data_IF_601243552638
#
_entry.id   IF_601243552638
#
_cell.length_a   1.000
_cell.length_b   1.000
_cell.length_c   1.000
_cell.angle_alpha   90.00
_cell.angle_beta   90.00
_cell.angle_gamma   90.00
#
_symmetry.space_group_name_H-M   'P 1'
#
loop_
_entity.id
_entity.type
_entity.pdbx_description
1 polymer ?
#
# COMPACT_ATOMS: atom_id res chain seq x y z
N UNK A 1 1.44 -15.31 -5.90
CA UNK A 1 0.52 -14.70 -6.43
C UNK A 1 1.28 -13.20 -6.87
N UNK A 2 0.83 -12.63 -8.02
CA UNK A 2 1.82 -11.10 -8.49
C UNK A 2 0.56 -10.57 -8.75
N UNK A 3 0.54 -9.59 -7.96
CA UNK A 3 -0.26 -8.13 -8.26
C UNK A 3 0.34 -7.14 -9.34
N UNK A 4 -0.26 -6.85 -10.21
CA UNK A 4 -0.29 -5.31 -11.06
C UNK A 4 -1.14 -4.52 -10.72
N UNK A 5 -0.99 -3.11 -12.02
CA UNK A 5 -1.92 -2.30 -11.77
C UNK A 5 -2.77 -2.47 -12.82
N UNK A 6 -4.38 -2.67 -12.26
CA UNK A 6 -5.60 -2.88 -13.00
C UNK A 6 -6.70 -2.45 -12.80
N UNK A 7 -7.63 -2.65 -13.38
CA UNK A 7 -9.00 -1.26 -13.47
C UNK A 7 -9.70 -2.58 -12.44
N UNK A 8 -10.00 -1.46 -11.24
CA UNK A 8 -11.05 -1.83 -10.16
C UNK A 8 -12.56 -1.60 -10.39
N UNK A 9 -12.58 -0.86 -11.72
CA UNK A 9 -14.39 -0.79 -12.25
C UNK A 9 -14.96 -1.69 -11.48
N UNK A 10 -15.82 -1.97 -11.00
CA UNK A 10 -16.99 -2.26 -10.29
C UNK A 10 -16.76 -3.52 -9.59
N UNK A 11 -15.50 -3.72 -8.88
CA UNK A 11 -15.14 -4.22 -8.33
C UNK A 11 -15.35 -4.13 -6.58
N UNK A 12 -16.30 -4.95 -6.23
CA UNK A 12 -16.25 -4.23 -4.88
C UNK A 12 -16.62 -5.88 -3.93
N UNK A 13 -16.26 -5.28 -2.63
CA UNK A 13 -16.24 -6.30 -1.46
C UNK A 13 -17.63 -6.03 -0.46
N UNK A 14 -17.58 -7.15 0.64
CA UNK A 14 -18.26 -6.35 1.88
C UNK A 14 -17.56 -6.48 2.68
N UNK A 15 -17.55 -5.71 4.07
CA UNK A 15 -16.73 -5.51 5.03
C UNK A 15 -17.85 -5.54 6.27
N UNK A 16 -17.77 -6.78 6.85
CA UNK A 16 -18.48 -6.89 8.05
C UNK A 16 -17.88 -7.20 9.42
N UNK A 17 -18.22 -5.94 10.33
CA UNK A 17 -17.83 -6.16 11.55
C UNK A 17 -18.88 -5.90 12.66
N UNK A 18 -17.94 -6.75 13.62
CA UNK A 18 -19.15 -6.69 14.64
C UNK A 18 -19.26 -5.91 16.34
N UNK A 19 -19.98 -5.45 16.51
CA UNK A 19 -20.29 -4.37 17.82
C UNK A 19 -21.22 -5.15 18.28
N UNK A 20 -20.77 -6.33 19.74
CA UNK A 20 -21.26 -6.36 20.49
C UNK A 20 -22.33 -5.13 21.09
N UNK A 21 -23.64 -5.30 21.49
CA UNK A 21 -24.53 -4.42 22.78
C UNK A 21 -23.54 -5.16 23.84
N UNK A 22 -24.10 -4.03 25.17
CA UNK A 22 -24.22 -3.53 26.40
C UNK A 22 -24.39 -4.93 26.64
N UNK A 23 -25.68 -5.95 26.55
CA UNK A 23 -25.78 -7.28 26.80
C UNK A 23 -24.94 -8.32 26.10
N UNK A 24 -24.15 -8.03 25.38
CA UNK A 24 -23.03 -9.15 25.01
C UNK A 24 -23.84 -9.80 23.64
N UNK A 25 -25.08 -9.19 23.16
CA UNK A 25 -25.52 -9.77 22.04
C UNK A 25 -24.84 -9.01 20.23
N UNK A 26 -24.18 -10.08 19.73
CA UNK A 26 -23.60 -9.90 18.44
C UNK A 26 -24.65 -8.31 17.74
N UNK A 27 -23.83 -7.46 17.21
CA UNK A 27 -24.33 -6.66 16.34
C UNK A 27 -23.48 -6.28 14.97
N UNK A 28 -23.87 -7.05 13.77
CA UNK A 28 -23.20 -7.35 12.52
C UNK A 28 -23.50 -5.86 12.31
N UNK A 29 -22.59 -5.17 11.72
CA UNK A 29 -22.56 -3.81 10.76
C UNK A 29 -21.80 -4.78 9.16
N UNK A 30 -22.81 -4.74 8.50
CA UNK A 30 -22.61 -5.03 6.81
C UNK A 30 -22.10 -3.46 5.96
N UNK A 31 -20.52 -3.15 5.54
CA UNK A 31 -20.53 -2.06 4.41
C UNK A 31 -20.52 -2.93 3.36
N UNK A 32 -21.53 -2.34 2.84
CA UNK A 32 -21.84 -3.24 1.37
C UNK A 32 -21.47 -2.11 0.13
N UNK A 33 -20.51 -2.91 -1.04
CA UNK A 33 -20.12 -2.47 -1.73
C UNK A 33 -19.19 -1.08 -1.92
N UNK A 34 -17.99 -1.93 -0.61
CA UNK A 34 -17.15 -1.51 -0.29
C UNK A 34 -15.59 -1.90 -1.56
N UNK A 35 -14.99 -0.45 -1.96
CA UNK A 35 -14.18 -0.25 -2.58
C UNK A 35 -13.13 0.27 -1.98
N UNK A 36 -11.27 -0.49 -2.85
CA UNK A 36 -10.13 -0.04 -2.02
C UNK A 36 -10.16 1.79 -2.93
N UNK A 37 -9.81 3.00 -2.16
CA UNK A 37 -9.26 4.06 -2.60
C UNK A 37 -8.21 4.32 -2.67
N UNK A 38 -7.25 3.65 -2.06
CA UNK A 38 -5.86 3.15 -1.97
C UNK A 38 -5.14 2.38 -0.95
N UNK A 39 -4.27 2.19 -0.92
CA UNK A 39 -3.27 1.57 -0.02
C UNK A 39 -1.88 2.21 0.13
N UNK A 40 -1.39 2.21 1.69
CA UNK A 40 -0.09 2.81 2.07
C UNK A 40 0.76 1.66 3.14
N UNK A 41 1.69 0.97 2.28
CA UNK A 41 2.80 0.06 3.15
C UNK A 41 3.39 1.00 3.89
N UNK A 42 4.08 0.41 4.86
CA UNK A 42 5.36 0.81 5.91
C UNK A 42 5.78 0.36 6.83
N UNK A 43 7.13 0.14 6.84
CA UNK A 43 8.49 -0.17 7.16
C UNK A 43 9.15 1.00 7.92
N UNK A 44 9.38 0.48 9.09
CA UNK A 44 10.06 1.22 9.98
C UNK A 44 10.81 0.36 11.06
N UNK A 45 12.34 1.23 11.29
CA UNK A 45 13.11 -0.17 12.15
C UNK A 45 12.09 -0.16 13.74
N UNK A 46 12.24 -1.31 13.91
CA UNK A 46 11.56 -1.46 15.49
C UNK A 46 9.78 -1.91 15.14
N UNK A 47 9.76 -1.62 14.42
CA UNK A 47 8.21 -1.98 13.87
C UNK A 47 8.16 -3.31 13.23
N UNK A 48 6.44 -3.13 13.16
CA UNK A 48 6.09 -4.42 12.38
C UNK A 48 6.27 -3.54 11.08
N UNK A 49 5.76 -4.44 9.83
CA UNK A 49 5.48 -3.87 8.41
C UNK A 49 4.11 -3.60 8.63
N UNK A 50 3.37 -2.48 8.53
CA UNK A 50 1.60 -1.97 7.73
C UNK A 50 1.47 -1.73 6.61
N UNK A 51 0.42 -2.25 6.57
CA UNK A 51 -0.47 -2.02 4.97
C UNK A 51 -1.85 -2.06 5.85
N UNK A 52 -2.08 -0.15 5.67
CA UNK A 52 -2.99 0.45 5.70
C UNK A 52 -3.79 0.53 4.18
N UNK A 53 -5.31 0.10 4.33
CA UNK A 53 -6.36 0.09 2.93
C UNK A 53 -7.53 1.20 3.38
N UNK A 54 -7.38 2.41 2.47
CA UNK A 54 -8.51 3.16 2.52
C UNK A 54 -9.39 2.60 1.61
N UNK A 55 -10.54 2.65 2.25
CA UNK A 55 -11.85 1.98 1.55
C UNK A 55 -13.32 2.92 1.65
N UNK A 56 -14.01 2.71 0.19
CA UNK A 56 -15.03 3.74 0.21
C UNK A 56 -16.56 2.53 -0.16
N UNK A 57 -17.62 3.05 0.95
CA UNK A 57 -19.12 1.73 1.01
C UNK A 57 -19.77 2.40 0.35
N UNK A 58 -21.01 2.12 -0.41
CA UNK A 58 -21.88 2.17 -0.74
C UNK A 58 -23.27 2.54 0.54
N UNK A 59 -23.72 1.38 0.85
CA UNK A 59 -24.34 1.69 2.23
C UNK A 59 -23.76 0.46 3.50
N UNK A 60 -24.78 0.96 4.97
CA UNK A 60 -24.36 -0.01 5.76
C UNK A 60 -25.77 -0.96 5.71
N UNK A 61 -26.07 -2.32 6.22
CA UNK A 61 -26.82 -3.21 6.48
C UNK A 61 -26.65 -4.09 7.61
N UNK A 62 -27.70 -3.52 8.46
CA UNK A 62 -27.76 -4.13 9.83
C UNK A 62 -28.12 -5.66 10.39
N UNK A 63 -29.01 -5.61 9.11
CA UNK A 63 -30.17 -6.94 9.21
C UNK A 63 -29.10 -8.07 9.10
N UNK A 64 -28.20 -8.63 8.35
CA UNK A 64 -27.41 -9.61 8.20
C UNK A 64 -27.01 -10.23 9.68
N UNK A 65 -27.08 -11.89 9.75
CA UNK A 65 -26.13 -12.50 10.77
C UNK A 65 -24.82 -12.45 10.51
N UNK A 66 -24.12 -12.82 11.66
CA UNK A 66 -22.88 -12.50 11.67
C UNK A 66 -21.78 -13.88 11.24
N UNK A 67 -21.17 -13.46 10.31
CA UNK A 67 -20.25 -14.71 9.25
C UNK A 67 -19.55 -15.46 10.77
N UNK A 68 -19.30 -16.43 10.29
CA UNK A 68 -18.45 -17.09 11.26
C UNK A 68 -16.89 -16.73 10.21
N UNK A 69 -16.02 -15.85 10.95
CA UNK A 69 -14.51 -15.75 10.85
C UNK A 69 -13.43 -16.91 10.80
N UNK A 70 -13.16 -17.20 9.99
CA UNK A 70 -11.69 -18.10 9.35
C UNK A 70 -10.84 -17.23 9.85
N UNK A 71 -9.77 -18.04 10.53
CA UNK A 71 -8.23 -17.32 10.63
C UNK A 71 -7.38 -18.46 10.91
N UNK A 72 -6.31 -18.05 10.00
CA UNK A 72 -5.25 -19.05 10.05
C UNK A 72 -4.59 -19.37 11.31
N UNK A 73 -4.19 -20.29 11.46
CA UNK A 73 -3.82 -21.26 12.84
C UNK A 73 -2.28 -20.94 13.13
N UNK A 74 -1.60 -20.60 11.89
CA UNK A 74 -0.32 -19.91 12.60
C UNK A 74 -0.05 -18.70 11.36
N UNK A 75 0.53 -17.40 12.13
CA UNK A 75 0.95 -16.13 10.60
C UNK A 75 2.22 -15.55 11.84
N UNK A 76 3.43 -15.67 10.78
CA UNK A 76 4.18 -14.71 11.34
C UNK A 76 4.60 -13.29 10.83
N UNK A 77 3.90 -12.13 10.89
CA UNK A 77 4.10 -10.86 10.82
C UNK A 77 5.13 -10.93 10.56
N UNK A 78 5.46 -9.94 8.70
CA UNK A 78 6.19 -9.05 8.73
C UNK A 78 7.26 -8.17 9.45
N UNK A 79 8.20 -8.15 9.86
CA UNK A 79 9.01 -7.12 10.60
C UNK A 79 10.05 -6.32 10.02
N UNK A 80 10.58 -5.65 10.41
CA UNK A 80 11.85 -4.72 9.65
C UNK A 80 12.99 -5.74 9.44
N UNK A 81 13.14 -6.50 10.47
CA UNK A 81 14.49 -7.36 10.40
C UNK A 81 14.26 -8.39 9.12
N UNK A 82 13.03 -8.82 8.50
CA UNK A 82 12.49 -9.41 7.23
C UNK A 82 13.14 -8.69 5.98
N UNK A 83 13.63 -7.03 6.12
CA UNK A 83 13.34 -6.48 5.09
C UNK A 83 14.90 -6.11 4.68
N UNK A 84 14.82 -6.09 3.03
CA UNK A 84 16.01 -6.32 2.64
C UNK A 84 15.51 -4.42 0.95
N UNK A 85 16.86 -3.71 0.80
CA UNK A 85 15.92 -2.81 -0.05
C UNK A 85 17.01 -2.71 -1.31
N UNK A 86 16.77 -2.84 -2.29
CA UNK A 86 18.39 -2.36 -3.10
C UNK A 86 17.20 -1.24 -4.36
N UNK A 87 18.83 -0.64 -4.65
CA UNK A 87 18.06 0.65 -5.55
C UNK A 87 19.27 0.41 -6.84
N UNK A 88 19.15 -1.13 -7.48
CA UNK A 88 20.05 -1.84 -8.30
C UNK A 88 21.34 -2.32 -7.64
N UNK A 89 21.61 -1.94 -6.37
CA UNK A 89 22.55 -2.45 -5.62
C UNK A 89 21.91 -2.25 -4.01
N UNK A 90 22.34 -2.98 -3.00
CA UNK A 90 22.02 -3.20 -1.92
C UNK A 90 22.17 -1.64 -1.32
N UNK A 91 20.52 -1.56 -0.38
CA UNK A 91 20.60 0.29 0.18
C UNK A 91 20.26 0.24 1.48
N UNK A 92 20.61 0.74 2.54
CA UNK A 92 20.13 0.72 3.85
C UNK A 92 19.20 2.03 4.22
N UNK A 93 18.05 1.48 4.66
CA UNK A 93 17.39 2.49 5.31
C UNK A 93 16.54 2.06 6.53
N UNK A 94 15.99 3.28 7.19
CA UNK A 94 15.97 3.41 8.98
C UNK A 94 14.10 2.78 8.62
N UNK A 95 13.35 4.22 7.02
CA UNK A 95 12.30 3.47 6.91
C UNK A 95 11.65 3.79 5.27
N UNK A 96 10.58 3.23 5.26
CA UNK A 96 10.33 3.17 3.80
C UNK A 96 8.64 3.43 4.20
N UNK A 97 8.44 4.18 3.36
CA UNK A 97 6.97 4.22 2.93
C UNK A 97 6.41 4.59 1.72
N UNK A 98 5.29 3.64 1.45
CA UNK A 98 5.08 3.41 0.24
C UNK A 98 3.29 4.27 -0.21
N UNK A 99 2.59 4.65 -0.70
CA UNK A 99 0.89 5.49 -1.24
C UNK A 99 1.05 4.77 -2.92
N UNK A 100 -0.05 4.05 -2.51
CA UNK A 100 -0.50 3.23 -3.90
C UNK A 100 -2.09 3.80 -3.73
N UNK A 101 -2.31 5.16 -4.47
CA UNK A 101 -3.61 5.36 -4.87
C UNK A 101 -4.64 4.69 -6.07
N UNK A 102 -5.34 4.24 -5.97
CA UNK A 102 -6.34 3.12 -7.03
C UNK A 102 -7.00 4.25 -7.92
N UNK A 103 -7.20 5.65 -7.93
CA UNK A 103 -7.27 6.62 -8.49
C UNK A 103 -8.87 6.41 -9.15
N UNK A 104 -9.51 5.67 -7.79
CA UNK A 104 -11.16 5.11 -8.00
C UNK A 104 -11.64 6.88 -8.25
N UNK A 105 -12.79 7.55 -8.66
CA UNK A 105 -13.69 8.72 -8.17
C UNK A 105 -14.93 8.33 -7.70
N UNK A 106 -14.85 8.24 -6.14
CA UNK A 106 -15.91 7.79 -4.80
C UNK A 106 -16.89 8.64 -5.20
N UNK A 107 -17.97 8.74 -4.50
CA UNK A 107 -19.33 9.76 -4.04
C UNK A 107 -19.79 10.38 -5.26
N UNK A 108 -19.94 9.53 -6.44
CA UNK A 108 -21.06 9.35 -7.60
C UNK A 108 -22.57 9.20 -7.03
N UNK A 109 -23.07 10.55 -7.30
CA UNK A 109 -24.31 10.56 -6.92
C UNK A 109 -25.18 10.39 -8.45
N UNK A 110 -26.46 9.81 -8.47
CA UNK A 110 -27.18 10.58 -9.95
C UNK A 110 -28.92 10.24 -9.26
N UNK A 111 -29.25 11.16 -9.98
CA UNK A 111 -30.82 11.42 -9.83
C UNK A 111 -31.14 10.22 -10.22
N UNK A 112 -32.35 9.17 -9.90
CA UNK A 112 -32.91 8.13 -10.18
C UNK A 112 -33.87 7.96 -9.20
N UNK A 113 -34.39 6.56 -9.87
CA UNK A 113 -36.04 6.34 -8.95
C UNK A 113 -35.62 5.34 -8.39
N UNK A 114 -34.71 4.53 -8.27
CA UNK A 114 -34.53 3.77 -7.36
C UNK A 114 -32.97 3.50 -6.33
N UNK A 115 -33.04 3.67 -5.05
CA UNK A 115 -32.13 4.12 -4.31
C UNK A 115 -31.42 5.38 -4.58
N UNK A 116 -31.78 6.63 -4.01
CA UNK A 116 -31.19 7.86 -5.05
C UNK A 116 -30.18 8.16 -3.61
N UNK A 117 -30.12 7.78 -2.76
CA UNK A 117 -29.74 7.62 -1.62
C UNK A 117 -27.53 7.34 -1.64
N UNK A 118 -27.95 5.81 -2.35
CA UNK A 118 -26.64 5.35 -2.78
C UNK A 118 -25.90 5.80 -3.96
N UNK A 119 -24.39 6.09 -3.43
CA UNK A 119 -23.54 6.72 -4.64
C UNK A 119 -23.20 4.56 -5.57
N UNK A 120 -23.31 5.66 -6.80
CA UNK A 120 -22.96 4.72 -8.25
C UNK A 120 -21.76 4.54 -7.46
N UNK A 121 -21.09 2.74 -8.21
CA UNK A 121 -20.03 2.41 -7.96
C UNK A 121 -19.04 3.56 -8.84
N UNK A 122 -17.75 3.25 -8.00
CA UNK A 122 -16.46 4.49 -8.54
C UNK A 122 -16.03 3.72 -9.82
N UNK A 123 -15.73 4.40 -10.20
CA UNK A 123 -14.93 4.26 -11.75
C UNK A 123 -13.48 5.27 -11.76
N UNK A 124 -12.68 4.39 -12.58
CA UNK A 124 -11.06 5.14 -12.41
C UNK A 124 -11.43 6.16 -13.32
N UNK A 125 -11.04 7.36 -12.79
CA UNK A 125 -10.84 8.83 -13.69
C UNK A 125 -9.54 9.52 -13.08
N UNK A 126 -8.70 9.08 -11.94
CA UNK A 126 -7.86 10.21 -11.71
C UNK A 126 -6.15 9.11 -12.59
N UNK A 127 -5.21 9.81 -12.32
CA UNK A 127 -3.82 8.99 -12.79
C UNK A 127 -3.54 8.58 -11.67
N UNK A 128 -3.13 7.28 -11.61
CA UNK A 128 -2.45 6.39 -10.58
C UNK A 128 -0.61 6.41 -10.37
N UNK A 129 -0.71 7.84 -9.74
CA UNK A 129 0.49 7.64 -9.17
C UNK A 129 0.95 7.07 -7.93
N UNK A 130 2.09 6.37 -7.70
CA UNK A 130 2.25 5.45 -7.38
C UNK A 130 3.53 6.16 -6.55
N UNK A 131 3.72 6.50 -5.37
CA UNK A 131 5.12 7.32 -4.84
C UNK A 131 5.22 6.72 -3.80
N UNK A 132 6.10 7.64 -3.01
CA UNK A 132 7.40 6.52 -1.91
C UNK A 132 7.93 7.44 -1.74
N UNK A 133 8.45 7.38 -0.50
CA UNK A 133 9.66 8.03 0.54
C UNK A 133 10.44 6.75 0.97
N UNK A 134 11.79 7.21 1.18
CA UNK A 134 12.60 6.69 1.99
C UNK A 134 13.56 7.17 2.91
N UNK A 135 13.57 6.48 4.08
CA UNK A 135 15.14 7.69 4.96
C UNK A 135 16.02 6.36 5.19
N UNK A 136 16.98 7.28 5.27
CA UNK A 136 18.73 6.52 4.75
C UNK A 136 19.38 7.60 5.63
N UNK A 137 20.33 6.76 6.47
CA UNK A 137 22.05 7.83 6.95
C UNK A 137 22.40 8.69 5.46
N UNK A 138 22.94 9.59 5.77
CA UNK A 138 23.55 10.35 5.09
C UNK A 138 24.93 9.78 4.82
N UNK A 139 25.39 8.66 3.51
CA UNK A 139 26.90 8.21 3.43
C UNK A 139 27.41 9.15 2.44
N UNK A 140 26.72 9.18 1.68
CA UNK A 140 27.62 9.45 0.33
C UNK A 140 26.20 10.87 -0.62
N UNK A 141 27.34 11.30 -2.05
CA UNK A 141 25.88 12.26 -2.60
C UNK A 141 25.09 10.83 -3.68
N UNK A 142 25.47 9.43 -3.61
CA UNK A 142 24.76 8.63 -4.35
C UNK A 142 23.38 9.15 -4.89
N UNK A 143 22.65 9.19 -3.84
CA UNK A 143 21.30 9.65 -4.08
C UNK A 143 21.03 10.47 -4.10
N UNK A 144 21.46 11.66 -3.89
CA UNK A 144 21.52 13.33 -3.85
C UNK A 144 21.62 13.39 -5.43
N UNK A 145 22.65 12.64 -6.29
CA UNK A 145 23.36 13.06 -7.41
C UNK A 145 21.97 12.12 -8.49
N UNK A 146 21.51 11.03 -8.09
CA UNK A 146 20.58 10.57 -8.82
C UNK A 146 19.38 11.20 -9.02
N UNK A 147 18.96 12.18 -7.81
CA UNK A 147 18.01 13.26 -8.53
C UNK A 147 18.45 14.53 -8.81
N UNK A 148 19.64 14.61 -8.98
CA UNK A 148 20.00 15.96 -9.54
C UNK A 148 20.39 15.73 -10.99
N UNK A 149 20.72 14.24 -11.44
CA UNK A 149 21.04 13.56 -12.71
C UNK A 149 19.60 13.10 -13.25
N UNK A 150 18.27 12.93 -12.44
CA UNK A 150 17.43 12.36 -13.26
C UNK A 150 17.52 11.05 -13.25
N UNK A 151 18.26 10.13 -12.56
CA UNK A 151 18.74 8.93 -12.97
C UNK A 151 18.13 7.77 -12.39
N UNK A 152 16.81 7.37 -13.37
CA UNK A 152 15.99 6.10 -12.54
C UNK A 152 16.79 4.71 -11.99
N UNK A 153 16.02 4.77 -11.41
CA UNK A 153 16.77 3.36 -10.23
C UNK A 153 15.71 2.11 -10.62
N UNK A 154 16.06 0.64 -10.73
CA UNK A 154 14.76 -0.42 -9.84
C UNK A 154 15.03 -0.01 -9.21
N UNK A 155 14.02 -0.31 -8.24
CA UNK A 155 13.99 -0.61 -6.34
C UNK A 155 13.23 -1.91 -6.31
N UNK A 156 13.93 -2.44 -5.39
CA UNK A 156 13.40 -3.94 -5.42
C UNK A 156 13.45 -3.95 -3.77
N UNK A 157 12.16 -3.88 -3.22
CA UNK A 157 12.07 -4.45 -1.44
C UNK A 157 11.29 -5.59 -1.59
N UNK A 158 12.03 -6.23 -0.54
CA UNK A 158 11.64 -7.78 0.06
C UNK A 158 11.38 -8.07 1.66
N UNK A 159 10.69 -8.37 1.76
CA UNK A 159 10.74 -9.01 3.18
C UNK A 159 10.29 -10.45 2.89
N UNK A 160 11.13 -11.56 3.90
CA UNK A 160 11.29 -12.56 4.07
C UNK A 160 11.13 -13.33 5.18
N UNK A 161 10.08 -13.97 5.39
CA UNK A 161 9.69 -14.61 6.43
C UNK A 161 9.45 -16.32 6.56
N UNK A 162 10.74 -17.06 6.48
CA UNK A 162 10.38 -18.53 6.66
C UNK A 162 10.57 -18.55 4.79
N UNK A 163 9.22 -19.20 4.29
CA UNK A 163 8.46 -19.70 3.15
C UNK A 163 7.42 -18.73 3.01
N UNK A 164 7.65 -17.51 3.38
CA UNK A 164 6.75 -16.34 3.12
C UNK A 164 7.48 -14.97 2.59
N UNK A 165 7.40 -14.70 1.56
CA UNK A 165 8.31 -13.86 0.63
C UNK A 165 7.02 -12.55 0.15
N UNK A 166 7.42 -11.27 0.45
CA UNK A 166 6.72 -10.40 -0.33
C UNK A 166 7.19 -9.29 -0.71
N UNK A 167 7.29 -9.11 -2.19
CA UNK A 167 8.34 -8.74 -2.92
C UNK A 167 7.80 -7.47 -3.73
N UNK A 168 7.93 -6.35 -3.87
CA UNK A 168 8.01 -4.86 -3.97
C UNK A 168 8.77 -4.65 -5.59
N UNK A 169 8.63 -4.51 -6.59
CA UNK A 169 9.70 -4.15 -7.72
C UNK A 169 9.03 -3.04 -8.43
N UNK A 170 9.91 -2.07 -9.08
CA UNK A 170 9.69 -1.14 -9.98
C UNK A 170 10.31 -0.32 -10.52
N UNK A 171 10.78 0.26 -11.44
CA UNK A 171 11.47 1.65 -11.61
C UNK A 171 10.82 2.92 -10.96
N UNK A 172 11.99 3.77 -10.02
CA UNK A 172 11.52 4.81 -9.16
C UNK A 172 12.47 6.22 -9.85
N UNK A 173 11.97 7.14 -10.39
CA UNK A 173 12.72 8.50 -10.33
C UNK A 173 12.66 9.34 -9.15
N UNK A 174 13.90 9.73 -8.40
CA UNK A 174 13.33 10.27 -7.47
C UNK A 174 13.23 12.26 -7.29
N UNK A 175 12.40 12.41 -6.81
CA UNK A 175 12.31 13.88 -6.21
C UNK A 175 13.10 14.66 -5.61
N UNK A 176 13.12 15.97 -5.08
CA UNK A 176 13.78 16.61 -4.64
C UNK A 176 14.24 15.88 -3.24
N UNK A 177 15.51 15.71 -2.92
CA UNK A 177 15.55 14.93 -1.62
C UNK A 177 15.25 16.76 -0.14
N UNK A 178 14.90 15.76 0.48
CA UNK A 178 14.52 16.42 1.89
C UNK A 178 16.98 16.91 2.25
N UNK A 179 17.29 18.21 2.00
CA UNK A 179 18.52 18.13 2.13
C UNK A 179 19.09 17.22 3.91
N UNK A 180 20.69 16.39 3.74
CA UNK A 180 20.36 16.62 5.37
C UNK A 180 20.86 17.91 5.96
N UNK A 181 19.72 17.55 7.32
CA UNK A 181 19.37 18.69 8.54
C UNK A 181 20.10 18.61 9.39
N UNK A 182 21.63 19.79 10.35
CA UNK A 182 22.42 19.32 10.72
C UNK A 182 21.56 20.02 12.08
N UNK A 183 21.38 18.79 13.00
CA UNK A 183 20.19 19.16 13.64
C UNK A 183 21.27 19.10 15.55
N UNK A 184 22.71 18.83 15.21
CA UNK A 184 22.88 18.42 17.00
C UNK A 184 24.27 17.56 16.54
N UNK A 185 24.47 16.97 17.54
CA UNK A 185 25.74 16.00 17.01
C UNK A 185 25.43 14.65 16.65
N UNK A 186 24.03 14.12 16.31
CA UNK A 186 23.25 12.58 15.60
C UNK A 186 24.01 12.95 13.87
N UNK A 187 24.17 12.02 13.86
CA UNK A 187 24.22 11.50 12.54
C UNK A 187 23.39 11.82 11.43
N UNK A 188 23.51 12.05 10.35
CA UNK A 188 22.71 13.28 9.47
C UNK A 188 21.80 11.77 8.86
N UNK A 189 20.56 12.61 8.34
CA UNK A 189 19.34 11.53 7.88
C UNK A 189 19.61 12.37 6.24
N UNK A 190 19.02 11.47 5.91
CA UNK A 190 18.12 12.14 4.45
C UNK A 190 17.43 11.30 3.89
N UNK A 191 16.00 12.43 3.89
CA UNK A 191 14.93 12.18 3.05
C UNK A 191 14.62 11.87 1.59
N UNK A 192 14.49 10.69 1.06
CA UNK A 192 14.36 10.32 -0.64
C UNK A 192 12.84 10.19 -1.14
N UNK A 193 12.36 11.21 -1.24
CA UNK A 193 11.02 11.13 -1.80
C UNK A 193 11.20 10.28 -3.13
N UNK A 194 10.32 9.41 -3.44
CA UNK A 194 10.21 9.26 -5.04
C UNK A 194 8.93 8.67 -5.69
N UNK A 195 8.88 8.75 -6.89
CA UNK A 195 7.84 8.10 -7.59
C UNK A 195 7.85 6.97 -8.53
N UNK A 196 7.06 6.25 -8.94
CA UNK A 196 7.00 4.46 -10.09
C UNK A 196 7.07 5.07 -11.08
N UNK A 197 7.73 5.06 -12.39
CA UNK A 197 7.85 5.44 -13.75
C UNK A 197 7.65 4.09 -14.43
N UNK A 198 7.37 4.32 -15.99
CA UNK A 198 7.90 3.38 -16.95
C UNK A 198 8.90 3.34 -17.28
N UNK A 199 9.71 2.12 -17.38
CA UNK A 199 10.19 2.25 -18.13
C UNK A 199 10.48 2.05 -19.90
N UNK A 200 10.72 2.13 -20.50
CA UNK A 200 10.63 2.47 -22.42
C UNK A 200 10.05 0.60 -22.27
N UNK A 201 10.83 -0.22 -22.03
CA UNK A 201 10.71 -1.45 -22.23
C UNK A 201 9.39 -2.26 -21.35
N UNK A 202 9.12 -1.82 -20.02
CA UNK A 202 8.49 -1.97 -18.96
C UNK A 202 6.88 -2.42 -19.40
N UNK A 203 6.10 -3.70 -19.43
CA UNK A 203 4.53 -3.42 -19.56
C UNK A 203 3.82 -2.98 -18.31
N UNK A 204 4.58 -2.80 -17.09
CA UNK A 204 4.00 -2.50 -15.52
C UNK A 204 5.43 -1.32 -15.17
N UNK A 205 4.95 -0.26 -14.64
CA UNK A 205 5.66 0.14 -13.98
C UNK A 205 6.20 -0.50 -12.32
N UNK A 206 5.29 -0.97 -11.89
CA UNK A 206 4.80 -1.95 -10.63
C UNK A 206 4.70 -2.88 -10.41
N UNK A 207 5.03 -3.85 -9.35
CA UNK A 207 4.33 -4.98 -9.72
C UNK A 207 4.57 -5.31 -8.11
N UNK A 208 4.37 -6.46 -7.18
CA UNK A 208 3.88 -6.70 -6.46
C UNK A 208 3.63 -8.24 -6.33
N UNK A 209 4.68 -8.86 -5.48
CA UNK A 209 4.58 -10.31 -5.47
C UNK A 209 4.50 -10.85 -4.15
N UNK A 210 3.74 -12.13 -3.82
CA UNK A 210 3.79 -12.10 -2.60
C UNK A 210 3.82 -14.06 -2.64
N UNK A 211 4.99 -14.65 -2.46
CA UNK A 211 4.14 -15.92 -1.79
C UNK A 211 4.36 -16.49 -0.68
N UNK A 212 3.48 -17.33 -0.85
CA UNK A 212 2.80 -18.35 0.63
C UNK A 212 2.34 -19.63 0.71
N UNK A 213 2.41 -20.19 1.30
CA UNK A 213 1.53 -21.63 1.45
C UNK A 213 0.11 -21.99 0.99
N UNK A 214 -0.30 -20.84 0.86
CA UNK A 214 -1.55 -20.79 0.62
C UNK A 214 -1.98 -21.09 -0.70
N UNK A 215 -2.66 -21.92 -1.04
CA UNK A 215 -3.03 -22.15 -2.83
C UNK A 215 -4.08 -21.62 -3.66
N UNK A 216 -4.92 -20.76 -2.66
CA UNK A 216 -6.03 -20.21 -3.26
C UNK A 216 -5.33 -18.61 -2.69
N UNK A 217 -5.62 -17.50 -3.78
CA UNK A 217 -5.61 -16.12 -3.45
C UNK A 217 -7.46 -15.33 -2.84
#
# INVERSE_FOLDING_TARGET
HTFSHGVLDALTMTVQINRPDEGGTDRPFDFVGMQFTGAKLEAKINELVYLTLDTYGAYEDTTQSLAAASYPSSWTPFTFVHGSLSLGSAYDVSAIELTIPTGLRTGRHAIRATNPERPKVSKSQNRREIVGRMQSDFFDLTAYNRFKNQTAATLTLTFTSGTNILTITGNVEFDEPDGPKVSGEEMLEIGLPFAFCHATSDATAFTITLQNSDATA
#
